data_IF_486284496285
#
_entry.id   IF_486284496285
#
_cell.length_a   1.000
_cell.length_b   1.000
_cell.length_c   1.000
_cell.angle_alpha   90.00
_cell.angle_beta   90.00
_cell.angle_gamma   90.00
#
_symmetry.space_group_name_H-M   'P 1'
#
loop_
_entity.id
_entity.type
_entity.pdbx_description
1 polymer ?
#
# COMPACT_ATOMS: atom_id res chain seq x y z
N UNK A 1 -0.44 23.56 14.19
CA UNK A 1 -1.81 23.61 12.77
C UNK A 1 -1.67 21.76 12.64
N UNK A 2 -2.55 21.09 12.69
CA UNK A 2 -2.65 19.78 11.73
C UNK A 2 -2.94 20.20 10.53
N UNK A 3 -1.56 19.43 9.67
CA UNK A 3 -2.28 19.53 8.25
C UNK A 3 -3.11 18.56 7.71
N UNK A 4 -4.38 18.76 6.94
CA UNK A 4 -5.36 18.22 6.59
C UNK A 4 -5.07 16.94 6.02
N UNK A 5 -5.55 15.54 7.10
CA UNK A 5 -5.31 14.12 6.09
C UNK A 5 -6.16 13.77 5.53
N UNK A 6 -6.31 13.90 4.47
CA UNK A 6 -6.98 13.40 3.29
C UNK A 6 -7.15 11.91 3.16
N UNK A 7 -8.31 11.32 4.08
CA UNK A 7 -8.33 10.19 3.99
C UNK A 7 -9.18 9.43 2.49
N UNK A 8 -8.71 8.58 1.86
CA UNK A 8 -9.73 7.76 0.64
C UNK A 8 -9.90 6.66 1.33
N UNK A 9 -11.09 6.42 0.97
CA UNK A 9 -11.50 4.84 1.36
C UNK A 9 -11.70 3.99 0.34
N UNK A 10 -11.29 2.40 0.59
CA UNK A 10 -11.83 1.50 -0.46
C UNK A 10 -12.42 0.51 0.70
N UNK A 11 -13.45 0.17 0.19
CA UNK A 11 -14.09 -1.10 1.07
C UNK A 11 -15.57 -1.43 0.46
N UNK A 12 -15.43 -2.60 0.33
CA UNK A 12 -16.81 -3.61 -0.63
C UNK A 12 -17.81 -3.43 -0.14
N UNK A 13 -18.21 -3.33 1.51
CA UNK A 13 -19.06 -3.35 2.30
C UNK A 13 -19.90 -2.30 2.91
N UNK A 14 -19.26 -1.30 1.92
CA UNK A 14 -19.65 0.29 2.63
C UNK A 14 -18.99 1.17 3.84
N UNK A 15 -18.37 0.01 3.77
CA UNK A 15 -17.26 0.45 5.66
C UNK A 15 -15.87 1.77 4.65
N UNK A 16 -15.87 2.78 5.46
CA UNK A 16 -14.43 2.74 5.07
C UNK A 16 -13.35 3.45 5.77
N UNK A 17 -12.41 2.61 5.03
CA UNK A 17 -11.07 1.76 5.95
C UNK A 17 -10.14 3.23 5.56
N UNK A 18 -9.70 4.12 6.50
CA UNK A 18 -8.78 4.92 6.28
C UNK A 18 -7.40 4.53 6.15
N UNK A 19 -6.86 4.44 5.10
CA UNK A 19 -5.44 3.91 4.99
C UNK A 19 -4.34 5.05 4.49
N UNK A 20 -3.42 5.13 4.90
CA UNK A 20 -2.26 5.82 5.36
C UNK A 20 -1.67 5.87 3.80
N UNK A 21 -1.55 7.05 3.59
CA UNK A 21 -0.54 6.99 2.10
C UNK A 21 0.71 6.28 1.99
N UNK A 22 1.35 6.59 3.04
CA UNK A 22 2.41 5.82 3.53
C UNK A 22 2.54 4.93 4.60
N UNK A 23 3.35 3.54 4.45
CA UNK A 23 3.15 2.78 5.61
C UNK A 23 4.64 1.96 6.23
N UNK A 24 4.97 1.68 7.32
CA UNK A 24 5.61 0.82 8.13
C UNK A 24 5.21 -0.51 7.35
N UNK A 25 6.25 -1.49 7.38
CA UNK A 25 6.25 -3.09 7.09
C UNK A 25 4.70 -3.09 8.59
N UNK A 26 4.86 -3.30 9.35
CA UNK A 26 3.90 -3.14 10.59
C UNK A 26 2.55 -2.90 10.07
N UNK A 27 2.28 -2.00 9.88
CA UNK A 27 0.72 -0.86 9.35
C UNK A 27 0.83 -1.82 7.80
N UNK A 28 1.73 -1.75 7.09
CA UNK A 28 0.99 -2.83 6.02
C UNK A 28 0.48 -3.99 6.26
N UNK A 29 1.12 -4.71 7.06
CA UNK A 29 0.73 -6.37 7.26
C UNK A 29 -0.57 -6.37 8.06
N UNK A 30 -1.23 -5.57 8.81
CA UNK A 30 -2.46 -4.70 9.27
C UNK A 30 -3.18 -4.71 8.15
N UNK A 31 -2.83 -3.52 7.43
CA UNK A 31 -3.71 -3.41 6.67
C UNK A 31 -4.31 -4.10 5.42
N UNK A 32 -3.20 -5.16 5.39
CA UNK A 32 -3.14 -6.34 3.99
C UNK A 32 -4.05 -7.96 4.72
N UNK A 33 -3.31 -7.75 6.09
CA UNK A 33 -3.71 -9.17 6.51
C UNK A 33 -4.55 -9.00 7.93
N UNK A 34 -4.69 -8.36 8.43
CA UNK A 34 -5.78 -7.47 9.73
C UNK A 34 -5.24 -8.84 10.60
N UNK A 35 -6.07 -9.29 11.22
CA UNK A 35 -5.60 -10.62 12.21
C UNK A 35 -4.67 -11.54 11.58
N UNK A 36 -3.83 -11.25 10.74
CA UNK A 36 -2.77 -12.78 10.21
C UNK A 36 -1.53 -11.83 10.44
N UNK A 37 -1.48 -10.33 10.60
CA UNK A 37 -0.16 -9.30 10.41
C UNK A 37 0.87 -10.31 10.43
N UNK A 38 0.70 -11.35 12.00
CA UNK A 38 1.89 -12.01 12.62
C UNK A 38 2.77 -12.82 11.14
N UNK A 39 1.91 -12.88 9.94
CA UNK A 39 2.44 -14.15 8.99
C UNK A 39 2.62 -13.33 7.77
N UNK A 40 3.05 -11.66 7.80
CA UNK A 40 3.38 -10.77 6.60
C UNK A 40 4.88 -11.11 6.29
N UNK A 41 5.78 -11.62 7.05
CA UNK A 41 7.17 -12.26 6.75
C UNK A 41 7.41 -13.17 6.00
N UNK A 42 6.04 -14.21 5.91
CA UNK A 42 6.17 -15.19 5.27
C UNK A 42 6.05 -15.04 3.79
N UNK A 43 5.03 -14.32 3.94
CA UNK A 43 3.91 -14.20 2.29
C UNK A 43 4.57 -12.93 1.91
N UNK A 44 5.34 -11.75 2.50
CA UNK A 44 5.88 -11.03 1.80
C UNK A 44 6.91 -11.20 0.81
N UNK A 45 7.66 -12.23 1.33
CA UNK A 45 8.69 -12.92 0.20
C UNK A 45 8.48 -13.24 -1.05
N UNK A 46 6.59 -14.17 -1.21
CA UNK A 46 6.09 -14.82 -2.29
C UNK A 46 6.02 -13.24 -2.98
N UNK A 47 5.30 -12.20 -2.09
CA UNK A 47 5.17 -10.78 -3.27
C UNK A 47 6.06 -10.07 -3.75
N UNK A 48 6.78 -10.54 -3.23
CA UNK A 48 8.36 -9.43 -3.62
C UNK A 48 8.69 -10.25 -5.11
N UNK A 49 8.56 -11.49 -5.17
CA UNK A 49 9.11 -11.70 -5.92
C UNK A 49 7.95 -12.11 -7.15
N UNK A 50 6.98 -11.85 -6.75
CA UNK A 50 5.66 -11.92 -7.71
C UNK A 50 5.90 -10.14 -8.31
N UNK A 51 6.81 -9.03 -7.73
CA UNK A 51 6.89 -8.10 -8.05
C UNK A 51 5.93 -6.86 -7.11
N UNK A 52 5.99 -7.20 -5.61
CA UNK A 52 5.38 -6.49 -4.68
C UNK A 52 6.47 -4.91 -4.41
N UNK A 53 6.04 -3.98 -4.97
CA UNK A 53 6.86 -2.75 -4.88
C UNK A 53 7.03 -2.42 -3.63
N UNK A 54 8.93 -2.08 -3.51
CA UNK A 54 9.76 -2.21 -2.80
C UNK A 54 9.21 -0.79 -2.02
N UNK A 55 10.00 -0.55 -0.52
CA UNK A 55 9.55 0.20 0.08
C UNK A 55 10.68 1.28 -0.08
N UNK A 56 10.23 2.67 0.06
CA UNK A 56 10.79 4.41 -0.98
C UNK A 56 11.69 4.53 -0.04
N UNK A 57 12.90 4.48 -0.48
CA UNK A 57 14.44 4.83 0.79
C UNK A 57 13.79 6.54 0.60
N UNK A 58 13.46 7.42 -0.42
CA UNK A 58 12.76 8.77 -0.45
C UNK A 58 11.90 9.27 0.83
N UNK A 59 11.15 7.86 1.40
CA UNK A 59 10.49 8.38 2.21
C UNK A 59 10.69 7.38 3.43
N UNK A 60 11.80 7.18 4.20
CA UNK A 60 11.95 6.62 4.90
C UNK A 60 11.32 5.05 5.30
N UNK A 61 12.18 4.68 4.16
CA UNK A 61 11.88 3.11 3.86
C UNK A 61 9.92 2.58 3.50
N UNK A 62 9.46 3.50 3.78
CA UNK A 62 8.08 3.58 3.90
C UNK A 62 7.25 2.83 2.49
N UNK A 63 6.51 1.76 2.45
CA UNK A 63 5.66 1.82 0.97
C UNK A 63 4.25 2.57 1.23
N UNK A 64 4.57 3.23 -0.39
CA UNK A 64 3.16 3.73 -1.28
C UNK A 64 2.42 2.70 -1.13
N UNK A 65 1.08 2.72 -0.14
CA UNK A 65 0.46 1.76 0.14
C UNK A 65 -1.06 1.63 -0.82
N UNK A 66 -0.74 2.44 -1.99
CA UNK A 66 -1.77 2.30 -2.85
C UNK A 66 -1.11 1.75 -4.58
N UNK A 67 0.55 1.66 -4.38
CA UNK A 67 0.96 1.21 -5.36
C UNK A 67 0.98 -0.37 -4.60
N UNK A 68 1.00 -1.17 -3.73
CA UNK A 68 0.69 -2.22 -2.87
C UNK A 68 -0.82 -2.68 -2.84
N UNK A 69 -1.99 -1.99 -2.63
CA UNK A 69 -3.13 -2.37 -2.80
C UNK A 69 -3.38 -2.76 -4.45
N UNK A 70 -2.91 -1.84 -5.32
CA UNK A 70 -2.84 -2.15 -6.77
C UNK A 70 -2.24 -3.56 -7.35
N UNK A 71 -1.36 -3.52 -6.50
CA UNK A 71 -0.63 -4.69 -6.96
C UNK A 71 -1.32 -5.87 -6.28
N UNK A 72 -2.08 -6.27 -5.09
CA UNK A 72 -3.35 -6.85 -4.57
C UNK A 72 -3.85 -7.14 -5.50
N UNK A 73 -4.74 -6.18 -6.09
CA UNK A 73 -6.26 -6.15 -6.36
C UNK A 73 -5.87 -6.84 -8.01
N UNK A 74 -4.83 -6.70 -8.74
CA UNK A 74 -4.47 -6.98 -10.22
C UNK A 74 -3.83 -8.40 -9.64
N UNK A 75 -3.68 -8.80 -8.59
CA UNK A 75 -3.20 -10.86 -8.72
C UNK A 75 -4.29 -11.59 -8.12
N UNK A 76 -5.43 -10.74 -7.25
CA UNK A 76 -6.97 -11.53 -6.91
C UNK A 76 -7.51 -11.07 -8.48
N UNK A 77 -7.10 -10.73 -9.45
CA UNK A 77 -8.61 -10.26 -9.84
C UNK A 77 -9.71 -9.74 -9.61
N UNK A 78 -9.47 -9.02 -8.34
CA UNK A 78 -10.39 -8.73 -7.91
C UNK A 78 -10.57 -7.05 -9.14
N UNK A 79 -11.76 -7.35 -9.91
CA UNK A 79 -12.26 -6.12 -10.89
C UNK A 79 -11.34 -4.42 -10.46
N UNK A 80 -10.49 -4.20 -11.39
CA UNK A 80 -9.83 -2.73 -10.82
C UNK A 80 -11.05 -1.92 -10.76
N UNK A 81 -11.01 -1.17 -9.04
CA UNK A 81 -11.31 -0.01 -8.77
C UNK A 81 -10.04 1.00 -9.69
N UNK A 82 -10.91 1.80 -10.69
CA UNK A 82 -9.44 2.65 -11.66
C UNK A 82 -9.67 3.44 -10.74
N UNK A 83 -8.54 3.29 -9.40
CA UNK A 83 -8.63 4.55 -8.35
C UNK A 83 -7.34 4.85 -9.56
N UNK A 84 -7.11 6.33 -9.67
CA UNK A 84 -6.09 7.02 -10.98
C UNK A 84 -5.47 7.14 -9.69
N UNK A 85 -4.66 6.62 -9.51
CA UNK A 85 -3.55 6.58 -8.71
C UNK A 85 -2.29 7.04 -9.50
N UNK A 86 -2.14 8.39 -9.14
CA UNK A 86 -0.74 8.81 -9.72
C UNK A 86 0.83 8.36 -8.80
N UNK A 87 1.15 7.37 -10.18
CA UNK A 87 2.28 6.94 -9.37
C UNK A 87 3.11 8.07 -8.87
N UNK A 88 3.56 8.17 -7.35
CA UNK A 88 4.02 8.31 -6.52
C UNK A 88 5.52 9.07 -7.46
N UNK A 89 5.87 9.99 -7.60
CA UNK A 89 7.07 10.28 -8.64
C UNK A 89 8.14 9.59 -8.69
N UNK A 90 8.77 9.24 -9.48
CA UNK A 90 10.47 8.75 -9.43
C UNK A 90 11.13 9.05 -7.75
N UNK A 91 11.71 7.85 -8.04
CA UNK A 91 12.07 7.96 -6.34
C UNK A 91 13.87 8.69 -7.24
N UNK A 92 14.03 9.20 -8.15
CA UNK A 92 14.92 10.24 -8.82
C UNK A 92 14.82 11.53 -8.65
N UNK A 93 15.12 11.85 -7.43
CA UNK A 93 15.70 13.80 -7.08
C UNK A 93 16.88 13.11 -8.04
N UNK A 94 17.19 13.41 -9.20
CA UNK A 94 18.53 13.20 -9.84
C UNK A 94 19.26 14.81 -8.92
N UNK A 95 21.04 14.93 -8.71
CA UNK A 95 21.49 16.27 -8.60
C UNK A 95 21.10 17.40 -9.58
#
# INVERSE_FOLDING_TARGET
MAKNLVYRAIGQNGMIIPTPLYADDSLLAEIVLGEKASRWTEVRRAFERDGLPAPRASVCHLYYVPAVLRFLDRRESIGSVEADYPEDGPDMFGP
#
